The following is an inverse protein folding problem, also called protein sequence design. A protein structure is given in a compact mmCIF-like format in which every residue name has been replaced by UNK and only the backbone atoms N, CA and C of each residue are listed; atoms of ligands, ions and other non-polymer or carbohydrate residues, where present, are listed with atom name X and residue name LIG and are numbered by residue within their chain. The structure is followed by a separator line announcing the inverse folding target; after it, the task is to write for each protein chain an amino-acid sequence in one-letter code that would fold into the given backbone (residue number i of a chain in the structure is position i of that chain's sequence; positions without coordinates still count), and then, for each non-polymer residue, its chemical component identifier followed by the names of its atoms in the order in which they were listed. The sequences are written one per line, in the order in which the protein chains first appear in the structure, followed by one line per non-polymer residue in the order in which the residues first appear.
data_IF_956677631782
#
_entry.id   IF_956677631782
#
_cell.length_a   1.000
_cell.length_b   1.000
_cell.length_c   1.000
_cell.angle_alpha   90.00
_cell.angle_beta   90.00
_cell.angle_gamma   90.00
#
_symmetry.space_group_name_H-M   'P 1'
#
loop_
_entity.id
_entity.type
_entity.pdbx_description
1 polymer ?
#
# COMPACT_ATOMS: atom_id res chain seq x y z
N UNK A 1 -63.97 64.93 8.02
CA UNK A 1 -62.56 63.73 8.68
C UNK A 1 -62.48 62.77 8.01
N UNK A 2 -62.96 62.52 6.99
CA UNK A 2 -62.61 60.83 5.62
C UNK A 2 -62.16 60.75 4.89
N UNK A 3 -60.69 61.60 4.53
CA UNK A 3 -59.89 61.79 3.54
C UNK A 3 -59.01 61.66 3.73
N UNK A 4 -58.16 61.60 5.25
CA UNK A 4 -56.91 61.44 5.61
C UNK A 4 -56.87 59.78 6.08
N UNK A 5 -57.85 58.92 6.82
CA UNK A 5 -57.59 57.78 6.87
C UNK A 5 -57.62 56.90 5.53
N UNK A 6 -58.18 57.13 4.28
CA UNK A 6 -58.20 56.44 3.20
C UNK A 6 -56.43 56.37 2.32
N UNK A 7 -56.09 57.68 2.71
CA UNK A 7 -54.49 58.11 2.08
C UNK A 7 -53.68 57.17 3.08
N UNK A 8 -54.02 56.95 4.15
CA UNK A 8 -52.69 56.31 4.84
C UNK A 8 -52.68 55.10 4.81
N UNK A 9 -54.27 54.37 4.83
CA UNK A 9 -54.24 53.24 4.07
C UNK A 9 -53.19 52.40 2.87
N UNK A 10 -53.52 53.46 1.89
CA UNK A 10 -53.28 53.18 0.34
C UNK A 10 -51.53 53.32 0.60
N UNK A 11 -50.69 54.35 1.85
CA UNK A 11 -49.54 54.24 1.90
C UNK A 11 -49.08 52.90 2.85
N UNK A 12 -49.93 52.18 3.46
CA UNK A 12 -49.36 51.66 4.21
C UNK A 12 -49.68 50.04 3.55
N UNK A 13 -50.42 50.13 2.29
CA UNK A 13 -50.79 48.83 1.26
C UNK A 13 -49.74 49.20 0.10
N UNK A 14 -48.83 50.46 -0.18
CA UNK A 14 -47.70 50.25 -0.93
C UNK A 14 -46.31 49.39 -0.04
N UNK A 15 -46.30 50.47 1.17
CA UNK A 15 -45.28 49.89 1.74
C UNK A 15 -45.24 48.12 2.23
N UNK A 16 -46.45 47.86 2.42
CA UNK A 16 -46.32 46.31 2.70
C UNK A 16 -46.21 45.54 1.36
N UNK A 17 -46.68 45.86 0.43
CA UNK A 17 -46.29 45.53 -1.04
C UNK A 17 -45.15 44.88 -1.42
N UNK A 18 -44.66 46.90 -1.21
CA UNK A 18 -42.75 47.08 -1.53
C UNK A 18 -41.48 45.71 -0.80
N UNK A 19 -42.02 45.82 0.78
CA UNK A 19 -41.26 44.77 1.64
C UNK A 19 -41.64 43.55 1.42
N UNK A 20 -42.86 43.13 1.09
CA UNK A 20 -42.67 41.98 0.09
C UNK A 20 -43.09 41.18 -1.09
N UNK A 21 -42.19 42.34 -1.90
CA UNK A 21 -41.65 41.83 -2.99
C UNK A 21 -39.84 42.45 -3.08
N UNK A 22 -39.37 42.98 -2.09
CA UNK A 22 -38.51 43.31 -2.20
C UNK A 22 -38.00 41.30 -1.05
N UNK A 23 -38.80 41.38 -0.10
CA UNK A 23 -38.43 39.89 0.69
C UNK A 23 -38.76 38.76 -0.43
N UNK A 24 -39.47 38.69 -1.13
CA UNK A 24 -39.74 37.71 -2.33
C UNK A 24 -38.53 37.74 -3.37
N UNK A 25 -38.26 39.09 -4.04
CA UNK A 25 -36.84 38.97 -4.72
C UNK A 25 -35.42 38.79 -4.17
N UNK A 26 -35.54 39.08 -2.44
CA UNK A 26 -34.41 38.33 -2.37
C UNK A 26 -34.30 36.93 -1.75
N UNK A 27 -35.50 36.28 -1.52
CA UNK A 27 -35.67 35.01 -1.53
C UNK A 27 -35.47 34.02 -2.88
N UNK A 28 -36.14 34.80 -4.41
CA UNK A 28 -35.89 34.34 -5.10
C UNK A 28 -34.18 34.13 -5.99
N UNK A 29 -33.20 35.22 -5.59
CA UNK A 29 -32.31 35.70 -5.31
C UNK A 29 -31.14 34.85 -4.66
N UNK A 30 -31.37 34.47 -3.54
CA UNK A 30 -31.04 33.27 -2.62
C UNK A 30 -31.61 31.88 -3.27
N UNK A 31 -32.54 31.41 -3.45
CA UNK A 31 -32.73 29.92 -4.13
C UNK A 31 -31.95 30.00 -5.21
N UNK A 32 -31.81 31.10 -6.29
CA UNK A 32 -30.70 30.96 -7.31
C UNK A 32 -29.65 31.06 -7.81
N UNK A 33 -28.96 31.70 -6.21
CA UNK A 33 -27.59 31.89 -6.04
C UNK A 33 -26.84 30.45 -5.10
N UNK A 34 -28.06 29.37 -4.29
CA UNK A 34 -27.77 28.23 -4.14
C UNK A 34 -28.24 27.06 -5.44
N UNK A 35 -28.85 27.34 -6.13
CA UNK A 35 -28.94 26.60 -7.31
C UNK A 35 -27.90 26.78 -8.14
N UNK A 36 -27.21 27.96 -8.61
CA UNK A 36 -25.79 28.25 -9.40
C UNK A 36 -24.67 27.61 -8.50
N UNK A 37 -24.34 27.52 -6.96
CA UNK A 37 -23.39 27.05 -6.37
C UNK A 37 -23.91 25.34 -6.48
N UNK A 38 -24.56 24.62 -6.15
CA UNK A 38 -24.79 23.46 -6.41
C UNK A 38 -24.24 22.85 -7.68
N UNK A 39 -25.04 23.71 -8.84
CA UNK A 39 -24.76 23.85 -10.35
C UNK A 39 -23.15 23.72 -10.42
N UNK A 40 -22.76 24.75 -9.47
CA UNK A 40 -21.23 24.97 -9.76
C UNK A 40 -20.39 23.81 -9.43
N UNK A 41 -20.58 23.79 -7.93
CA UNK A 41 -20.36 22.28 -7.23
C UNK A 41 -20.65 20.86 -8.18
N UNK A 42 -21.63 21.07 -9.05
CA UNK A 42 -21.67 19.61 -9.57
C UNK A 42 -20.88 19.79 -10.76
N UNK A 43 -20.89 20.80 -11.84
CA UNK A 43 -19.98 21.03 -11.95
C UNK A 43 -18.55 20.78 -12.21
N UNK A 44 -17.77 21.55 -11.12
CA UNK A 44 -16.54 21.24 -10.21
C UNK A 44 -15.98 19.84 -10.47
N UNK A 45 -17.43 19.06 -9.62
CA UNK A 45 -17.09 17.05 -9.46
C UNK A 45 -17.41 16.57 -10.59
N UNK A 46 -17.94 17.10 -11.83
CA UNK A 46 -17.77 15.91 -13.10
C UNK A 46 -16.92 16.39 -13.95
N UNK A 47 -15.82 17.54 -13.79
CA UNK A 47 -14.45 17.65 -14.12
C UNK A 47 -13.46 17.02 -13.14
N UNK A 48 -13.60 16.79 -12.00
CA UNK A 48 -12.79 15.91 -11.24
C UNK A 48 -12.71 13.96 -11.77
N UNK A 49 -11.33 13.33 -11.89
CA UNK A 49 -10.89 12.24 -12.36
C UNK A 49 -11.00 11.16 -11.04
N UNK A 50 -10.71 10.52 -11.34
CA UNK A 50 -10.75 9.00 -10.13
C UNK A 50 -9.27 9.76 -9.55
N UNK A 51 -8.29 9.86 -9.95
CA UNK A 51 -6.80 10.02 -9.27
C UNK A 51 -7.18 11.38 -8.10
N UNK A 52 -7.83 12.82 -8.64
CA UNK A 52 -7.90 13.93 -8.18
C UNK A 52 -9.45 13.86 -6.72
N UNK A 53 -9.80 12.52 -7.08
CA UNK A 53 -11.24 11.66 -6.05
C UNK A 53 -10.30 11.28 -5.12
N UNK A 54 -9.52 10.57 -5.59
CA UNK A 54 -8.26 9.81 -4.50
C UNK A 54 -7.66 10.57 -3.68
N UNK A 55 -7.06 11.55 -4.27
CA UNK A 55 -5.92 12.39 -3.54
C UNK A 55 -6.94 13.49 -2.31
N UNK A 56 -7.81 13.69 -2.95
CA UNK A 56 -8.82 14.49 -1.65
C UNK A 56 -9.42 13.89 -0.47
N UNK A 57 -9.95 11.87 -0.40
CA UNK A 57 -10.10 11.61 0.18
C UNK A 57 -9.09 10.76 0.81
N UNK A 58 -7.38 10.70 0.46
CA UNK A 58 -6.47 10.51 1.46
C UNK A 58 -5.97 11.67 2.36
N UNK A 59 -6.32 12.93 1.63
CA UNK A 59 -5.98 14.11 2.57
C UNK A 59 -6.88 14.39 3.60
N UNK A 60 -8.25 13.63 3.58
CA UNK A 60 -9.08 13.23 4.43
C UNK A 60 -8.75 12.76 5.60
N UNK A 61 -8.29 11.48 4.91
CA UNK A 61 -7.85 10.57 6.23
C UNK A 61 -6.28 11.21 6.78
N UNK A 62 -6.04 11.92 6.28
CA UNK A 62 -4.52 12.39 6.94
C UNK A 62 -3.36 11.95 6.31
N UNK A 63 -3.46 11.59 5.59
CA UNK A 63 -2.05 11.00 4.14
C UNK A 63 -1.43 12.34 3.90
N UNK A 64 0.04 12.64 4.07
CA UNK A 64 1.23 13.08 3.73
C UNK A 64 1.27 12.90 2.53
N UNK A 65 1.48 13.95 1.46
CA UNK A 65 1.73 14.10 -0.09
C UNK A 65 3.48 14.26 0.09
N UNK A 66 3.93 13.77 -0.93
CA UNK A 66 5.42 13.76 -1.02
C UNK A 66 5.87 13.76 -2.60
N UNK A 67 6.92 14.96 -3.02
CA UNK A 67 6.85 14.44 -4.16
C UNK A 67 8.36 13.42 -4.67
N UNK A 68 8.06 13.21 -5.71
CA UNK A 68 9.22 12.17 -6.54
C UNK A 68 9.40 12.13 -7.93
N UNK A 69 10.61 11.99 -7.55
CA UNK A 69 11.10 12.61 -8.61
C UNK A 69 11.03 11.63 -10.24
N UNK A 70 11.65 10.26 -9.39
CA UNK A 70 12.14 9.41 -10.43
C UNK A 70 11.07 7.76 -9.54
N UNK A 71 10.29 7.00 -10.32
CA UNK A 71 10.36 5.73 -9.64
C UNK A 71 10.53 4.95 -11.12
N UNK A 72 11.50 4.20 -10.66
CA UNK A 72 11.94 2.84 -11.41
C UNK A 72 11.25 1.27 -10.84
N UNK A 73 10.75 0.51 -11.36
CA UNK A 73 9.74 -0.90 -11.65
C UNK A 73 10.56 -1.29 -11.62
N UNK A 74 10.96 -2.57 -11.09
CA UNK A 74 11.65 -3.49 -10.18
C UNK A 74 11.14 -4.86 -10.60
N UNK A 75 10.77 -5.61 -11.38
CA UNK A 75 9.55 -6.28 -11.63
C UNK A 75 10.55 -7.86 -11.66
N UNK A 76 11.79 -8.08 -11.12
CA UNK A 76 12.06 -9.05 -10.51
C UNK A 76 12.98 -9.11 -9.55
N UNK A 77 13.44 -10.27 -8.97
CA UNK A 77 14.56 -10.72 -8.42
C UNK A 77 15.64 -9.91 -8.49
N UNK A 78 16.37 -10.10 -9.91
CA UNK A 78 17.24 -9.83 -9.96
C UNK A 78 17.32 -8.28 -10.70
N UNK A 79 16.63 -8.08 -11.05
CA UNK A 79 16.22 -6.70 -11.38
C UNK A 79 16.89 -5.97 -10.19
N UNK A 80 15.65 -6.37 -9.33
CA UNK A 80 16.16 -5.47 -7.89
C UNK A 80 17.71 -5.84 -7.44
N UNK A 81 17.63 -7.17 -7.30
CA UNK A 81 18.98 -6.74 -6.35
C UNK A 81 20.82 -6.15 -7.19
N UNK A 82 20.38 -5.95 -8.20
CA UNK A 82 21.43 -5.67 -9.55
C UNK A 82 20.98 -4.30 -8.91
N UNK A 83 20.53 -3.65 -8.78
CA UNK A 83 20.19 -2.51 -8.62
C UNK A 83 20.16 -1.58 -7.54
N UNK A 84 19.82 -2.39 -6.41
CA UNK A 84 19.86 -2.42 -4.78
C UNK A 84 21.58 -2.29 -4.67
N UNK A 85 22.11 -3.75 -5.21
CA UNK A 85 23.43 -3.55 -4.68
C UNK A 85 24.83 -2.52 -5.24
N UNK A 86 24.34 -2.01 -6.34
CA UNK A 86 24.70 -1.14 -7.10
C UNK A 86 24.72 0.10 -6.27
N UNK A 87 23.81 0.57 -6.30
CA UNK A 87 23.17 1.80 -5.23
C UNK A 87 23.73 1.62 -3.75
N UNK A 88 23.94 0.50 -2.99
CA UNK A 88 24.79 0.13 -1.80
C UNK A 88 25.98 0.57 -1.66
N UNK A 89 26.75 0.20 -3.29
CA UNK A 89 28.30 0.22 -3.46
C UNK A 89 28.35 1.90 -3.26
N UNK A 90 27.51 2.61 -3.78
CA UNK A 90 28.21 4.30 -4.26
C UNK A 90 27.26 4.89 -2.89
N UNK A 91 26.59 4.49 -2.02
CA UNK A 91 26.32 5.06 -0.32
C UNK A 91 27.72 5.59 -0.01
N UNK A 92 27.41 6.73 0.45
CA UNK A 92 28.50 7.80 1.60
C UNK A 92 27.91 7.70 2.84
N UNK A 93 26.97 8.07 3.47
CA UNK A 93 26.84 8.63 4.46
C UNK A 93 25.76 7.70 5.34
N UNK A 94 24.79 6.87 4.93
CA UNK A 94 24.15 5.92 5.96
C UNK A 94 23.16 4.83 5.08
N UNK A 95 22.87 3.75 5.21
CA UNK A 95 22.23 2.53 4.94
C UNK A 95 21.23 2.35 5.99
N UNK A 96 19.84 2.26 5.46
CA UNK A 96 18.85 2.16 6.51
C UNK A 96 18.40 0.49 6.00
N UNK A 97 18.13 -0.28 6.35
CA UNK A 97 17.72 -1.77 5.80
C UNK A 97 16.79 -1.97 6.57
N UNK A 98 15.31 -2.29 6.88
CA UNK A 98 14.20 -3.36 7.47
C UNK A 98 13.22 -3.72 6.86
N UNK A 99 13.18 -5.36 6.81
CA UNK A 99 12.74 -6.30 6.51
C UNK A 99 12.21 -7.52 7.25
N UNK A 100 10.66 -7.76 6.58
CA UNK A 100 10.63 -8.93 7.30
C UNK A 100 11.19 -10.40 6.92
N UNK A 101 11.66 -10.54 6.29
CA UNK A 101 12.69 -11.75 6.09
C UNK A 101 14.10 -11.05 5.46
N UNK A 102 15.13 -11.28 6.82
CA UNK A 102 16.61 -11.21 5.83
C UNK A 102 17.34 -12.94 5.84
N UNK A 103 17.25 -13.90 4.93
CA UNK A 103 17.41 -14.99 4.98
C UNK A 103 18.87 -14.93 5.16
N UNK A 104 19.69 -15.99 5.71
CA UNK A 104 21.37 -15.99 5.73
C UNK A 104 21.62 -17.17 4.21
N UNK A 105 21.47 -16.62 3.55
CA UNK A 105 21.84 -17.41 1.66
C UNK A 105 22.91 -16.38 1.22
N UNK A 106 22.27 -16.93 -0.06
CA UNK A 106 23.70 -16.34 -0.82
C UNK A 106 24.07 -14.86 -1.43
N UNK A 107 22.50 -14.32 -1.44
CA UNK A 107 21.86 -12.71 -1.97
C UNK A 107 22.22 -12.09 -0.40
N UNK A 108 21.85 -12.60 0.77
CA UNK A 108 22.47 -12.31 1.96
C UNK A 108 23.85 -12.04 1.98
N UNK A 109 24.55 -12.62 2.32
CA UNK A 109 26.27 -13.21 2.13
C UNK A 109 26.86 -12.13 1.01
N UNK A 110 26.30 -12.05 0.14
CA UNK A 110 26.87 -11.21 -0.73
C UNK A 110 26.32 -9.67 -0.40
N UNK A 111 25.10 -9.49 -0.52
CA UNK A 111 24.85 -7.65 0.67
C UNK A 111 25.65 -7.85 1.62
N UNK A 112 25.80 -9.00 2.66
CA UNK A 112 26.38 -8.05 3.66
C UNK A 112 28.03 -8.13 3.83
N UNK A 113 28.47 -8.38 2.34
CA UNK A 113 29.95 -8.04 1.96
C UNK A 113 30.48 -6.80 1.53
N UNK A 114 29.50 -6.50 0.71
CA UNK A 114 29.02 -4.68 0.82
C UNK A 114 29.35 -3.52 1.59
N UNK A 115 27.65 -4.36 2.62
CA UNK A 115 27.63 -3.45 3.87
C UNK A 115 28.54 -2.98 4.53
N UNK A 116 29.62 -4.44 5.35
CA UNK A 116 30.48 -4.77 5.82
C UNK A 116 31.79 -3.59 5.10
N UNK A 117 31.89 -3.69 4.09
CA UNK A 117 33.02 -2.92 3.19
C UNK A 117 32.25 -1.13 3.70
N UNK A 118 31.54 -0.78 3.37
CA UNK A 118 30.87 0.63 3.50
C UNK A 118 31.04 0.80 4.79
N UNK A 119 30.61 0.11 6.29
CA UNK A 119 30.52 -0.13 7.33
C UNK A 119 32.47 0.53 7.36
N UNK A 120 33.30 -0.16 7.15
CA UNK A 120 34.73 -0.14 7.29
C UNK A 120 35.00 1.16 6.56
N UNK A 121 34.49 1.50 5.65
CA UNK A 121 34.57 3.29 4.54
C UNK A 121 34.16 4.59 5.60
N UNK A 122 33.15 3.81 7.26
CA UNK A 122 32.70 4.90 7.83
C UNK A 122 31.26 5.38 7.22
N UNK A 123 30.76 4.63 6.72
CA UNK A 123 29.09 4.68 6.15
C UNK A 123 28.57 4.25 7.16
N UNK A 124 27.73 4.78 7.89
CA UNK A 124 26.40 4.31 8.92
C UNK A 124 25.80 2.97 8.25
N UNK A 125 25.68 1.84 8.50
CA UNK A 125 25.00 0.62 8.54
C UNK A 125 23.71 -0.09 9.52
N UNK A 126 22.61 0.12 9.34
CA UNK A 126 21.67 -0.25 10.17
C UNK A 126 20.55 -1.41 9.55
N UNK A 127 20.30 -2.46 10.06
CA UNK A 127 19.33 -3.60 9.74
C UNK A 127 18.52 -3.72 10.44
N UNK A 128 17.11 -3.55 10.31
CA UNK A 128 16.34 -4.17 11.17
C UNK A 128 15.27 -5.58 10.53
N UNK A 129 15.04 -6.41 10.93
CA UNK A 129 14.12 -7.59 10.64
C UNK A 129 13.75 -8.22 11.74
N UNK A 130 12.56 -8.24 11.09
CA UNK A 130 11.33 -8.94 12.00
C UNK A 130 11.84 -10.40 12.81
N UNK A 131 11.28 -10.67 14.31
CA UNK A 131 11.81 -11.69 14.72
C UNK A 131 11.26 -13.16 14.43
N UNK A 132 10.12 -12.88 14.08
CA UNK A 132 9.28 -13.95 13.85
C UNK A 132 9.34 -14.46 12.39
N UNK A 133 9.22 -13.05 11.13
CA UNK A 133 10.18 -13.52 9.91
C UNK A 133 10.95 -14.42 9.93
N UNK A 134 11.67 -13.96 10.69
CA UNK A 134 12.96 -14.88 9.91
C UNK A 134 13.14 -16.03 11.16
N UNK A 135 12.89 -16.40 11.85
CA UNK A 135 12.27 -17.49 12.47
C UNK A 135 11.44 -18.66 11.45
N UNK A 136 10.60 -17.92 10.97
CA UNK A 136 9.42 -18.99 9.56
C UNK A 136 10.13 -18.62 8.38
N UNK A 137 11.33 -18.51 8.53
CA UNK A 137 12.86 -18.47 7.35
C UNK A 137 13.37 -19.60 7.38
N UNK A 138 13.34 -20.32 5.94
CA UNK A 138 13.97 -21.70 6.04
C UNK A 138 15.72 -21.79 6.05
N UNK A 139 16.16 -20.47 5.87
CA UNK A 139 17.42 -20.13 6.99
C UNK A 139 17.48 -18.38 7.38
N UNK A 140 17.52 -18.75 8.73
CA UNK A 140 17.57 -18.19 9.91
C UNK A 140 18.52 -16.98 9.88
N UNK A 141 18.97 -15.88 10.25
CA UNK A 141 20.31 -15.35 10.86
C UNK A 141 20.27 -15.74 11.88
N UNK A 142 21.18 -16.79 11.87
CA UNK A 142 21.80 -17.51 13.49
C UNK A 142 22.63 -16.07 14.02
N UNK A 143 22.13 -16.45 15.33
CA UNK A 143 23.02 -15.54 16.16
C UNK A 143 24.46 -15.36 16.55
N UNK A 144 25.43 -16.16 15.89
CA UNK A 144 26.72 -16.49 15.43
C UNK A 144 27.26 -15.07 14.22
N UNK A 145 26.00 -15.18 13.61
CA UNK A 145 25.93 -14.59 12.41
C UNK A 145 25.73 -12.91 12.53
N UNK A 146 24.70 -12.53 13.81
CA UNK A 146 24.43 -11.37 13.89
C UNK A 146 25.20 -11.19 14.88
N UNK A 147 26.24 -11.63 15.16
CA UNK A 147 27.27 -10.81 16.27
C UNK A 147 28.28 -10.69 15.95
N UNK A 148 28.40 -11.71 14.70
CA UNK A 148 29.81 -11.56 13.39
C UNK A 148 29.57 -9.85 12.47
N UNK A 149 28.39 -9.92 12.03
CA UNK A 149 27.84 -8.29 11.55
C UNK A 149 28.14 -7.53 12.90
N UNK A 150 27.68 -7.35 13.77
CA UNK A 150 27.71 -6.56 14.77
C UNK A 150 29.22 -6.40 14.88
N UNK A 151 30.22 -6.92 14.69
CA UNK A 151 31.68 -6.60 15.17
C UNK A 151 32.50 -5.83 13.66
N UNK A 152 31.30 -6.11 13.06
CA UNK A 152 32.00 -5.30 11.37
C UNK A 152 31.45 -3.81 11.36
N UNK A 153 30.91 -3.23 12.52
CA UNK A 153 30.40 -2.11 12.61
C UNK A 153 29.25 -1.70 11.68
N UNK A 154 28.47 -2.83 11.81
CA UNK A 154 26.71 -3.03 11.08
C UNK A 154 26.21 -3.06 12.25
N UNK A 155 24.56 -1.70 12.50
CA UNK A 155 24.45 -2.04 13.43
C UNK A 155 22.72 -3.18 13.21
N UNK A 156 22.26 -4.09 13.51
CA UNK A 156 21.45 -5.25 13.44
C UNK A 156 21.03 -5.49 14.76
N UNK A 157 19.62 -5.45 14.34
CA UNK A 157 18.61 -5.70 15.75
C UNK A 157 17.10 -6.52 14.95
N UNK A 158 16.71 -7.27 15.87
CA UNK A 158 15.51 -7.81 15.40
C UNK A 158 14.08 -7.21 16.35
N UNK A 159 13.03 -6.89 15.25
CA UNK A 159 12.19 -6.26 15.65
C UNK A 159 11.42 -7.28 16.45
N UNK A 160 10.78 -7.23 17.80
CA UNK A 160 10.02 -7.85 18.34
C UNK A 160 10.02 -9.39 18.50
N UNK A 161 11.22 -9.68 19.16
CA UNK A 161 11.68 -11.23 19.48
C UNK A 161 10.71 -11.75 20.67
N UNK A 162 10.38 -13.11 19.91
CA UNK A 162 9.26 -14.14 20.04
C UNK A 162 9.42 -14.20 21.85
N UNK A 163 8.89 -13.96 23.11
CA UNK A 163 8.80 -14.64 24.31
C UNK A 163 8.21 -15.27 25.41
N UNK A 164 8.36 -16.48 25.28
CA UNK A 164 7.20 -17.26 26.21
C UNK A 164 7.04 -16.60 27.68
N UNK A 165 5.57 -16.30 27.92
CA UNK A 165 4.62 -17.08 27.30
C UNK A 165 3.64 -16.07 26.36
N UNK A 166 4.17 -14.67 25.96
CA UNK A 166 3.68 -13.50 25.40
C UNK A 166 3.40 -14.02 23.71
N UNK A 167 1.97 -14.97 23.74
CA UNK A 167 1.42 -14.72 22.76
C UNK A 167 1.00 -13.63 21.55
N UNK A 168 0.36 -12.49 22.32
CA UNK A 168 0.10 -11.33 21.78
C UNK A 168 1.27 -10.90 20.26
N UNK A 169 2.36 -10.61 20.58
CA UNK A 169 3.61 -10.47 19.95
C UNK A 169 3.31 -11.35 18.54
N UNK A 170 2.71 -12.22 18.46
CA UNK A 170 2.61 -13.22 16.77
C UNK A 170 1.80 -11.94 15.97
N UNK A 171 0.69 -11.22 16.71
CA UNK A 171 -0.20 -10.75 15.63
C UNK A 171 0.47 -9.18 15.06
N UNK A 172 1.21 -8.87 15.44
CA UNK A 172 1.88 -7.45 15.27
C UNK A 172 3.17 -7.41 14.76
N UNK A 173 3.32 -7.92 13.00
CA UNK A 173 4.98 -8.32 13.00
C UNK A 173 5.23 -6.98 12.15
N UNK A 174 6.62 -6.94 11.87
CA UNK A 174 6.97 -6.08 11.06
C UNK A 174 6.83 -6.39 10.21
N UNK A 175 5.99 -5.83 8.88
CA UNK A 175 5.77 -6.84 7.21
C UNK A 175 6.54 -5.92 5.73
N UNK A 176 7.32 -4.54 6.62
CA UNK A 176 7.92 -3.98 6.02
C UNK A 176 9.06 -4.45 4.96
N UNK A 177 9.73 -3.90 3.93
CA UNK A 177 10.78 -4.32 3.10
C UNK A 177 11.29 -3.23 2.56
N UNK A 178 12.23 -2.21 3.22
CA UNK A 178 12.47 -1.05 3.01
C UNK A 178 14.09 -0.75 3.09
N UNK A 179 14.76 0.15 1.78
CA UNK A 179 16.25 -0.15 2.16
C UNK A 179 15.74 1.61 1.42
N UNK A 180 16.77 2.44 2.43
CA UNK A 180 16.65 3.93 2.67
C UNK A 180 18.73 4.10 2.18
N UNK A 181 18.80 4.67 1.45
CA UNK A 181 20.46 4.90 1.04
C UNK A 181 20.37 6.30 0.67
N UNK A 182 21.55 7.09 1.89
CA UNK A 182 21.87 8.53 1.83
C UNK A 182 20.88 9.13 2.12
N UNK A 183 19.38 9.27 2.41
CA UNK A 183 18.67 9.79 2.60
C UNK A 183 18.20 10.37 1.24
N UNK A 184 18.63 9.52 -0.46
CA UNK A 184 18.73 10.23 -1.33
C UNK A 184 17.09 9.61 -2.12
N UNK A 185 17.32 8.10 -1.85
CA UNK A 185 17.03 6.79 -2.71
C UNK A 185 16.19 6.32 -1.47
N UNK A 186 14.99 5.95 -1.91
CA UNK A 186 14.10 4.60 -1.11
C UNK A 186 13.79 3.38 -2.13
N UNK A 187 14.21 1.87 -1.19
CA UNK A 187 13.47 0.93 -1.92
C UNK A 187 12.46 0.43 -1.15
N UNK A 188 11.10 0.10 -2.02
CA UNK A 188 10.19 -0.32 -1.05
C UNK A 188 9.32 -1.86 -2.12
N UNK A 189 8.35 -2.58 -1.98
CA UNK A 189 7.50 -3.52 -2.45
C UNK A 189 7.59 -4.48 -1.76
N UNK A 190 7.19 -5.83 -2.16
CA UNK A 190 6.98 -7.18 -1.77
C UNK A 190 8.23 -7.69 -1.40
N UNK A 191 9.49 -7.50 -2.28
CA UNK A 191 10.34 -8.90 -2.14
C UNK A 191 11.35 -8.27 -0.59
N UNK A 192 11.19 -9.50 -0.17
CA UNK A 192 12.69 -9.64 1.22
C UNK A 192 14.09 -9.59 0.78
N UNK A 193 15.12 -10.00 1.28
CA UNK A 193 16.16 -10.25 0.97
C UNK A 193 16.31 -11.45 1.05
N UNK A 194 16.46 -12.76 -0.13
CA UNK A 194 16.40 -13.88 -0.11
C UNK A 194 16.38 -14.00 -1.44
N UNK A 195 17.17 -15.66 -1.56
CA UNK A 195 17.83 -16.31 -3.03
C UNK A 195 16.13 -16.71 -3.90
N UNK A 196 15.15 -16.80 -2.77
CA UNK A 196 14.12 -17.41 -3.89
C UNK A 196 13.29 -16.38 -4.22
N UNK A 197 14.02 -15.05 -4.60
CA UNK A 197 13.38 -14.31 -5.45
C UNK A 197 14.51 -14.04 -6.84
N UNK A 198 15.57 -14.99 -7.03
CA UNK A 198 16.15 -15.59 -8.18
C UNK A 198 15.75 -16.83 -8.75
N UNK A 199 16.18 -17.69 -7.79
CA UNK A 199 15.76 -19.35 -7.93
C UNK A 199 14.70 -19.72 -7.72
N UNK A 200 13.53 -19.58 -7.48
CA UNK A 200 12.31 -20.07 -6.85
C UNK A 200 12.07 -20.87 -5.47
N UNK A 201 11.13 -21.73 -5.29
CA UNK A 201 11.52 -22.40 -4.04
C UNK A 201 10.78 -24.09 -4.84
N UNK A 202 11.42 -25.45 -4.67
CA UNK A 202 10.83 -26.48 -5.04
C UNK A 202 9.39 -26.40 -5.10
N UNK A 203 8.69 -25.97 -4.60
CA UNK A 203 6.98 -26.25 -3.94
C UNK A 203 6.28 -25.46 -4.60
N UNK A 204 6.38 -24.49 -5.04
CA UNK A 204 5.67 -23.27 -6.14
C UNK A 204 6.20 -22.99 -7.30
N UNK A 205 7.56 -23.22 -7.63
CA UNK A 205 8.15 -22.76 -9.05
C UNK A 205 8.91 -21.49 -8.56
N UNK A 206 8.91 -20.81 -9.94
CA UNK A 206 9.63 -19.71 -9.41
C UNK A 206 8.96 -18.61 -8.35
N UNK A 207 9.14 -17.75 -8.35
CA UNK A 207 9.08 -16.61 -7.26
C UNK A 207 8.98 -15.00 -7.90
N UNK A 208 8.26 -14.49 -8.57
CA UNK A 208 7.80 -13.17 -9.19
C UNK A 208 7.34 -12.44 -8.05
N UNK A 209 7.75 -11.18 -7.93
CA UNK A 209 6.94 -10.51 -6.88
C UNK A 209 7.95 -8.95 -7.44
N UNK A 210 6.92 -8.00 -7.08
CA UNK A 210 7.38 -6.46 -8.08
C UNK A 210 7.77 -5.40 -6.42
N UNK A 211 9.17 -4.77 -6.94
CA UNK A 211 9.59 -3.68 -6.13
C UNK A 211 9.70 -2.66 -6.45
N UNK A 212 9.87 -1.24 -5.82
CA UNK A 212 10.24 -0.30 -6.55
C UNK A 212 11.44 0.45 -6.11
N UNK A 213 11.88 1.21 -6.86
CA UNK A 213 13.31 2.38 -6.32
C UNK A 213 12.26 4.14 -6.64
N UNK A 214 12.17 4.80 -5.65
CA UNK A 214 11.72 5.97 -5.59
C UNK A 214 13.38 7.36 -5.45
N UNK A 215 13.22 8.86 -5.47
CA UNK A 215 13.82 9.11 -5.20
C UNK A 215 12.81 10.51 -5.04
N UNK A 216 13.21 11.68 -4.34
CA UNK A 216 12.57 13.00 -3.69
C UNK A 216 12.24 12.99 -2.10
N UNK A 217 11.89 14.10 -2.17
CA UNK A 217 10.85 14.03 -0.69
C UNK A 217 10.29 12.82 -0.10
N UNK A 218 10.06 12.05 -0.97
CA UNK A 218 9.31 10.60 -0.26
C UNK A 218 10.55 9.48 0.63
N UNK A 219 11.59 10.00 -0.05
CA UNK A 219 12.77 9.41 0.79
C UNK A 219 12.50 9.47 2.73
N UNK A 220 12.41 10.87 2.56
CA UNK A 220 12.10 11.06 4.17
C UNK A 220 11.08 10.72 4.95
N UNK A 221 10.13 10.10 4.10
CA UNK A 221 8.65 9.75 4.94
C UNK A 221 9.06 8.08 5.88
N UNK A 222 10.07 7.26 4.40
CA UNK A 222 10.51 5.86 4.53
C UNK A 222 11.72 6.33 5.36
N UNK A 223 12.26 7.09 6.03
CA UNK A 223 13.26 7.21 6.74
C UNK A 223 12.78 7.35 8.23
N UNK A 224 11.83 8.35 8.04
CA UNK A 224 11.07 8.60 9.68
C UNK A 224 10.13 7.02 10.01
N UNK A 225 9.73 6.56 9.01
CA UNK A 225 8.98 5.15 9.19
C UNK A 225 10.34 4.11 9.91
N UNK A 226 11.41 4.21 9.33
CA UNK A 226 12.64 3.12 9.95
C UNK A 226 13.21 3.74 11.05
N UNK A 227 13.20 4.92 11.17
CA UNK A 227 13.52 5.83 12.87
C UNK A 227 12.51 4.96 13.75
N UNK A 228 11.35 5.58 13.65
CA UNK A 228 10.18 4.82 14.52
C UNK A 228 10.37 3.84 14.35
N UNK A 229 10.60 2.87 13.73
CA UNK A 229 10.35 0.91 13.91
C UNK A 229 11.55 0.39 14.95
N UNK A 230 13.22 1.84 14.12
CA UNK A 230 14.01 0.93 15.20
C UNK A 230 14.16 1.32 16.93
N UNK A 231 13.77 2.51 16.70
CA UNK A 231 13.52 2.88 18.66
C UNK A 231 12.42 2.26 19.30
N UNK A 232 11.70 1.11 18.63
CA UNK A 232 10.42 0.43 19.68
C UNK A 232 11.17 -1.11 19.39
N UNK A 233 12.49 -1.20 19.41
CA UNK A 233 12.88 -2.87 19.61
C UNK A 233 12.89 -3.02 21.06
N UNK A 234 11.95 -4.39 21.61
CA UNK A 234 11.89 -4.46 23.06
C UNK A 234 12.95 -4.35 23.79
N UNK A 235 13.01 -4.02 25.23
CA UNK A 235 14.08 -3.36 26.31
C UNK A 235 15.22 -4.16 26.32
N UNK A 236 15.53 -5.52 25.61
CA UNK A 236 16.89 -5.89 26.15
C UNK A 236 18.02 -6.02 24.73
N UNK A 237 17.75 -4.82 23.81
CA UNK A 237 18.66 -4.22 22.40
C UNK A 237 20.22 -3.69 23.99
N UNK A 238 21.13 -4.59 23.55
CA UNK A 238 22.55 -3.94 23.66
C UNK A 238 22.47 -2.25 23.99
N UNK A 239 21.80 -1.59 22.71
CA UNK A 239 21.90 -0.19 22.07
C UNK A 239 21.55 0.57 23.86
N UNK A 240 21.99 0.14 24.78
CA UNK A 240 22.38 1.74 25.62
C UNK A 240 23.32 1.95 25.70
N UNK A 241 23.23 3.32 24.94
CA UNK A 241 24.79 4.37 24.55
C UNK A 241 24.44 4.87 23.32
N UNK A 242 24.14 6.26 23.90
CA UNK A 242 24.48 7.30 23.27
C UNK A 242 23.45 7.41 21.51
N UNK A 243 22.34 8.27 21.33
CA UNK A 243 22.26 9.31 20.84
C UNK A 243 21.04 9.96 20.97
N UNK A 244 20.20 10.25 21.61
CA UNK A 244 18.97 11.54 21.66
C UNK A 244 19.88 12.29 20.52
N UNK A 245 19.83 12.37 19.57
CA UNK A 245 19.80 13.01 18.47
C UNK A 245 18.01 13.25 18.48
N UNK A 246 17.93 14.79 18.90
CA UNK A 246 16.68 15.06 19.00
C UNK A 246 16.03 14.82 17.14
N UNK A 247 15.32 13.71 17.26
CA UNK A 247 14.80 14.20 15.67
C UNK A 247 13.74 16.09 16.20
N UNK A 248 14.06 16.68 15.36
CA UNK A 248 13.21 18.11 15.71
C UNK A 248 11.90 17.85 14.88
N UNK A 249 11.00 17.87 15.90
CA UNK A 249 9.43 17.79 15.48
C UNK A 249 9.66 18.53 14.26
N UNK A 250 9.89 18.27 13.12
CA UNK A 250 9.62 18.74 11.66
C UNK A 250 7.84 17.96 11.39
N UNK A 251 6.78 19.04 12.11
CA UNK A 251 5.62 19.21 11.58
C UNK A 251 5.87 19.00 10.04
N UNK A 252 5.49 17.92 9.31
CA UNK A 252 5.04 17.40 8.02
C UNK A 252 4.24 18.62 7.74
N UNK A 253 4.90 19.64 7.08
CA UNK A 253 4.21 20.67 6.31
C UNK A 253 4.29 19.75 5.42
N UNK A 254 2.67 19.58 4.70
CA UNK A 254 1.98 19.15 4.03
C UNK A 254 2.22 20.13 2.96
N UNK A 255 3.50 20.57 2.16
CA UNK A 255 2.91 20.89 0.98
C UNK A 255 2.04 21.20 0.39
N UNK A 256 1.55 22.34 -0.11
CA UNK A 256 0.24 22.31 -1.14
C UNK A 256 0.83 22.04 -2.18
N UNK A 257 -0.40 21.19 -2.74
CA UNK A 257 -0.11 20.50 -4.41
C UNK A 257 0.00 21.46 -5.31
N UNK A 258 1.54 21.58 -5.74
CA UNK A 258 2.02 22.61 -7.12
C UNK A 258 1.43 21.91 -8.15
N UNK A 259 0.43 22.67 -8.78
CA UNK A 259 0.51 21.96 -9.78
C UNK A 259 1.44 22.08 -10.87
N UNK A 260 2.05 20.89 -11.38
CA UNK A 260 3.01 20.93 -12.46
C UNK A 260 4.48 20.38 -11.94
N UNK A 261 4.38 19.38 -12.55
CA UNK A 261 6.10 18.59 -12.40
C UNK A 261 6.31 17.50 -11.08
N UNK A 262 6.15 16.42 -11.90
CA UNK A 262 6.53 14.90 -10.75
C UNK A 262 5.43 14.80 -10.60
N UNK A 263 5.54 12.91 -10.19
CA UNK A 263 4.47 12.64 -9.55
C UNK A 263 4.52 12.46 -7.90
N UNK A 264 2.95 12.74 -7.68
CA UNK A 264 3.01 13.04 -6.10
C UNK A 264 2.68 11.94 -5.63
N UNK A 265 3.26 11.36 -4.68
CA UNK A 265 3.60 10.14 -3.40
C UNK A 265 2.39 10.42 -2.64
N UNK A 266 1.29 9.63 -2.05
CA UNK A 266 0.73 9.59 -0.87
C UNK A 266 1.18 8.43 -0.09
N UNK A 267 1.92 8.49 1.17
CA UNK A 267 2.53 7.28 1.75
C UNK A 267 1.25 7.10 2.61
N UNK A 268 1.24 5.67 2.56
CA UNK A 268 -0.10 4.91 4.13
C UNK A 268 1.06 4.08 4.42
N UNK A 269 1.26 4.58 5.97
CA UNK A 269 1.68 3.41 7.14
C UNK A 269 0.69 3.03 8.21
N UNK A 270 0.92 2.11 8.13
CA UNK A 270 -0.17 1.13 9.43
C UNK A 270 0.56 0.66 10.44
N UNK A 271 0.13 1.83 11.23
CA UNK A 271 0.27 1.15 13.08
C UNK A 271 -0.64 0.23 13.36
N UNK A 272 -0.61 -0.26 14.15
CA UNK A 272 -1.70 -0.94 14.95
C UNK A 272 -2.53 -0.83 15.89
N UNK A 273 -1.78 0.39 16.44
CA UNK A 273 -2.50 1.32 17.56
C UNK A 273 -2.88 2.92 17.18
N UNK A 274 -1.84 3.52 16.17
CA UNK A 274 -2.08 4.92 15.76
C UNK A 274 -3.06 4.91 14.48
N UNK A 275 -2.69 4.32 13.55
CA UNK A 275 -3.28 3.95 12.37
C UNK A 275 -4.33 2.65 11.91
N UNK A 276 -5.09 2.14 13.22
CA UNK A 276 -5.31 0.47 12.39
C UNK A 276 -6.07 0.35 11.25
N UNK A 277 -6.95 1.27 10.60
CA UNK A 277 -7.54 1.37 9.29
C UNK A 277 -7.42 1.55 8.17
N UNK A 278 -5.96 2.67 8.06
CA UNK A 278 -5.51 3.13 7.30
C UNK A 278 -5.41 2.19 5.64
N UNK A 279 -4.68 1.26 5.58
CA UNK A 279 -4.68 0.12 4.93
C UNK A 279 -6.03 0.02 4.15
N UNK A 280 -7.09 -0.55 4.81
CA UNK A 280 -8.94 -0.97 4.39
C UNK A 280 -9.68 0.58 3.61
N UNK A 281 -8.78 1.66 4.54
CA UNK A 281 -9.50 2.91 3.95
C UNK A 281 -8.98 3.64 2.60
N UNK A 282 -7.87 3.62 2.46
CA UNK A 282 -7.47 3.86 0.91
C UNK A 282 -7.69 3.09 0.15
N UNK A 283 -7.50 1.59 0.23
CA UNK A 283 -7.55 0.54 -0.49
C UNK A 283 -9.12 0.67 -0.87
N UNK A 284 -10.27 1.37 0.10
CA UNK A 284 -11.53 1.45 -0.25
C UNK A 284 -11.81 2.73 -0.97
N UNK A 285 -11.02 3.77 -0.70
CA UNK A 285 -11.07 4.91 -1.33
C UNK A 285 -10.75 5.15 -2.92
N UNK A 286 -9.61 4.47 -3.19
CA UNK A 286 -9.02 4.07 -4.35
C UNK A 286 -9.93 3.28 -5.27
N UNK A 287 -10.42 2.16 -4.94
CA UNK A 287 -11.76 1.17 -5.65
C UNK A 287 -12.66 2.31 -5.81
N UNK A 288 -13.49 2.56 -5.02
CA UNK A 288 -14.52 3.35 -4.84
C UNK A 288 -14.75 4.44 -5.96
N UNK A 289 -13.51 4.91 -5.69
CA UNK A 289 -13.44 6.22 -6.96
C UNK A 289 -12.88 5.48 -8.49
N UNK A 290 -13.05 4.53 -8.57
CA UNK A 290 -12.44 4.06 -9.71
C UNK A 290 -13.75 3.96 -10.91
N UNK A 291 -13.60 4.58 -12.11
CA UNK A 291 -13.63 5.07 -13.23
C UNK A 291 -14.29 3.80 -14.25
N UNK A 292 -13.40 3.66 -14.56
CA UNK A 292 -12.90 2.37 -15.91
C UNK A 292 -12.14 0.98 -15.72
N UNK A 293 -11.00 0.89 -15.07
CA UNK A 293 -10.33 -0.42 -14.49
C UNK A 293 -9.92 -0.21 -13.28
N UNK A 294 -9.90 -1.38 -12.86
CA UNK A 294 -9.13 -1.80 -11.65
C UNK A 294 -8.11 -3.47 -11.42
N UNK A 295 -6.92 -2.63 -11.88
CA UNK A 295 -5.93 -3.92 -11.80
C UNK A 295 -5.31 -4.61 -10.15
N UNK A 296 -5.21 -5.81 -9.90
CA UNK A 296 -4.62 -5.94 -8.56
C UNK A 296 -4.08 -7.48 -9.16
N UNK A 297 -3.08 -7.40 -8.36
CA UNK A 297 -2.16 -8.34 -7.85
C UNK A 297 -1.90 -8.32 -6.94
N UNK A 298 -1.99 -9.46 -6.42
CA UNK A 298 -1.74 -9.71 -4.59
C UNK A 298 -2.01 -11.07 -4.14
N UNK A 299 -1.13 -11.75 -3.70
CA UNK A 299 -0.81 -13.26 -3.50
C UNK A 299 -1.90 -14.01 -2.38
N UNK A 300 -1.89 -12.86 -1.41
CA UNK A 300 -3.07 -13.65 -0.51
C UNK A 300 -4.37 -12.74 -0.56
N UNK A 301 -5.39 -12.71 -1.31
CA UNK A 301 -6.37 -12.64 -1.80
C UNK A 301 -7.64 -12.86 -0.80
N UNK A 302 -7.47 -13.36 0.33
CA UNK A 302 -8.95 -13.63 1.00
C UNK A 302 -9.26 -12.39 1.21
N UNK A 303 -10.19 -11.47 0.40
CA UNK A 303 -10.42 -9.85 0.81
C UNK A 303 -11.34 -9.67 2.02
N UNK A 304 -10.75 -8.83 2.50
CA UNK A 304 -11.79 -8.60 4.07
C UNK A 304 -12.21 -7.38 3.46
N UNK A 305 -13.72 -7.30 4.86
CA UNK A 305 -14.92 -6.56 4.10
C UNK A 305 -14.82 -5.77 3.28
N UNK A 306 -14.54 -4.22 4.00
CA UNK A 306 -15.09 -3.25 3.30
C UNK A 306 -14.23 -3.05 2.16
N UNK A 307 -12.96 -3.44 1.39
CA UNK A 307 -12.20 -4.26 0.47
C UNK A 307 -13.27 -4.50 -0.51
N UNK A 308 -13.88 -5.83 -0.21
CA UNK A 308 -14.75 -6.64 -0.88
C UNK A 308 -15.97 -5.90 -1.58
N UNK A 309 -16.39 -4.80 -0.23
CA UNK A 309 -17.71 -4.13 -0.26
C UNK A 309 -17.27 -3.35 -1.56
N UNK A 310 -15.84 -2.63 -1.74
CA UNK A 310 -15.75 -1.35 -2.86
C UNK A 310 -15.40 -2.16 -4.18
N UNK A 311 -14.95 -3.22 -4.41
CA UNK A 311 -15.35 -4.59 -5.21
C UNK A 311 -16.27 -4.62 -6.05
N UNK A 312 -17.10 -4.87 -4.65
CA UNK A 312 -18.86 -5.25 -5.61
C UNK A 312 -19.27 -4.02 -6.04
N UNK A 313 -19.23 -2.90 -5.62
CA UNK A 313 -19.90 -1.69 -5.72
C UNK A 313 -19.06 -1.23 -7.20
N UNK A 314 -18.09 -1.07 -7.27
CA UNK A 314 -16.73 -0.62 -8.80
C UNK A 314 -17.61 -1.96 -9.45
N UNK A 315 -17.64 -2.92 -9.13
CA UNK A 315 -18.39 -4.07 -10.52
C UNK A 315 -20.03 -3.36 -10.47
N UNK A 316 -20.55 -3.14 -9.76
CA UNK A 316 -22.26 -2.78 -10.44
C UNK A 316 -22.34 -1.11 -10.78
N UNK A 317 -21.38 -0.23 -10.73
CA UNK A 317 -21.07 0.59 -11.65
C UNK A 317 -20.68 0.49 -12.94
N UNK A 318 -20.29 -0.63 -13.43
CA UNK A 318 -19.78 -1.08 -14.71
C UNK A 318 -17.64 -1.03 -14.53
N UNK A 319 -17.81 -0.82 -13.36
CA UNK A 319 -15.89 -0.70 -13.75
C UNK A 319 -15.34 -1.82 -13.34
N UNK A 320 -14.46 -1.87 -14.85
CA UNK A 320 -13.98 -3.48 -15.82
C UNK A 320 -12.76 -3.68 -14.08
N UNK A 321 -13.11 -4.86 -13.76
CA UNK A 321 -11.72 -5.20 -12.48
C UNK A 321 -11.55 -7.08 -12.88
N UNK A 322 -10.19 -6.65 -12.58
CA UNK A 322 -9.28 -7.65 -13.38
C UNK A 322 -8.07 -7.91 -11.87
N UNK A 323 -8.42 -9.21 -11.70
CA UNK A 323 -7.55 -9.97 -10.53
C UNK A 323 -7.06 -11.20 -11.05
N UNK A 324 -5.48 -10.88 -10.46
CA UNK A 324 -4.26 -11.66 -10.71
C UNK A 324 -3.77 -12.11 -8.98
N UNK A 325 -4.07 -13.70 -9.28
CA UNK A 325 -3.11 -14.51 -8.38
C UNK A 325 -2.67 -15.60 -8.96
N UNK A 326 -1.77 -16.59 -7.83
CA UNK A 326 -1.12 -17.23 -8.43
C UNK A 326 -1.81 -18.94 -8.16
N UNK A 327 -1.70 -19.84 -8.93
CA UNK A 327 -1.74 -21.51 -9.14
C UNK A 327 -1.53 -21.72 -7.86
N UNK A 328 -0.41 -21.72 -7.22
CA UNK A 328 0.32 -22.35 -5.57
C UNK A 328 0.32 -21.22 -5.57
N UNK A 329 0.35 -21.02 -3.88
CA UNK A 329 1.03 -20.50 -2.47
C UNK A 329 1.88 -21.50 -1.76
N UNK A 330 2.51 -20.84 -0.96
CA UNK A 330 3.81 -21.28 -0.31
C UNK A 330 2.51 -22.02 1.38
N UNK A 331 1.33 -21.63 1.26
CA UNK A 331 0.19 -21.97 2.31
C UNK A 331 -0.76 -23.16 1.76
N UNK A 332 -1.13 -24.56 2.02
CA UNK A 332 -2.13 -25.24 1.76
C UNK A 332 -3.35 -24.79 1.66
N UNK A 333 -3.61 -24.06 2.85
CA UNK A 333 -4.82 -23.86 2.92
C UNK A 333 -5.70 -22.35 2.44
N UNK A 334 -4.29 -21.72 1.88
CA UNK A 334 -4.79 -20.12 1.65
C UNK A 334 -5.10 -20.59 0.04
N UNK A 335 -4.97 -21.41 -0.63
CA UNK A 335 -4.97 -21.64 -2.77
C UNK A 335 -6.29 -21.92 -2.04
N UNK A 336 -7.15 -22.54 -1.20
CA UNK A 336 -8.60 -23.16 -1.56
C UNK A 336 -9.10 -21.94 -1.04
N UNK A 337 -9.09 -21.37 -0.06
CA UNK A 337 -9.61 -20.02 0.59
C UNK A 337 -9.82 -19.12 -0.61
N UNK A 338 -8.54 -18.57 -1.07
CA UNK A 338 -8.59 -17.79 -2.47
C UNK A 338 -9.37 -18.15 -3.66
N UNK A 339 -9.43 -19.52 -3.64
CA UNK A 339 -10.01 -19.62 -5.05
C UNK A 339 -11.25 -19.50 -4.69
N UNK A 340 -12.46 -19.59 -3.17
CA UNK A 340 -13.58 -19.65 -3.41
C UNK A 340 -14.12 -17.73 -3.39
N UNK A 341 -12.87 -17.14 -2.99
CA UNK A 341 -13.11 -15.22 -3.05
C UNK A 341 -13.07 -15.07 -4.45
N UNK A 342 -12.12 -15.45 -5.31
CA UNK A 342 -11.81 -15.40 -6.63
C UNK A 342 -13.01 -15.78 -7.60
N UNK A 343 -14.08 -17.00 -7.18
CA UNK A 343 -14.93 -17.59 -8.00
C UNK A 343 -16.28 -16.67 -7.38
N UNK A 344 -16.39 -15.94 -6.37
CA UNK A 344 -17.45 -14.88 -5.73
C UNK A 344 -17.36 -13.85 -6.56
N UNK A 345 -16.04 -13.07 -7.15
CA UNK A 345 -15.31 -11.82 -7.91
C UNK A 345 -15.83 -12.43 -9.04
N UNK A 346 -15.51 -13.59 -9.74
CA UNK A 346 -15.91 -13.81 -11.17
C UNK A 346 -17.66 -13.81 -11.51
N UNK A 347 -17.95 -14.09 -10.75
CA UNK A 347 -19.83 -14.43 -10.66
C UNK A 347 -20.42 -12.93 -10.57
N UNK A 348 -19.63 -11.79 -10.05
CA UNK A 348 -20.21 -10.61 -10.13
C UNK A 348 -19.43 -9.87 -11.88
N UNK A 349 -18.21 -10.23 -12.48
CA UNK A 349 -18.23 -10.04 -14.02
C UNK A 349 -16.86 -9.87 -13.74
N UNK A 350 -15.93 -9.72 -12.12
CA UNK A 350 -14.66 -9.72 -12.44
C UNK A 350 -13.79 -10.69 -13.61
N UNK A 351 -12.60 -10.19 -13.82
CA UNK A 351 -11.90 -10.82 -14.87
C UNK A 351 -10.62 -11.54 -14.01
N UNK A 352 -10.80 -13.17 -13.87
CA UNK A 352 -9.67 -13.25 -12.29
C UNK A 352 -8.85 -13.68 -13.02
N UNK A 353 -7.50 -14.13 -13.18
CA UNK A 353 -6.18 -14.59 -13.95
C UNK A 353 -5.57 -15.55 -12.25
N UNK A 354 -4.98 -16.32 -13.15
CA UNK A 354 -4.67 -17.53 -12.50
C UNK A 354 -3.01 -17.61 -13.07
N UNK A 355 -1.86 -16.79 -12.36
CA UNK A 355 -0.40 -16.99 -12.92
C UNK A 355 0.08 -18.57 -12.95
N UNK A 356 0.55 -18.83 -13.80
CA UNK A 356 0.84 -20.34 -13.78
C UNK A 356 2.44 -20.97 -13.31
N UNK A 357 3.07 -19.88 -13.73
CA UNK A 357 4.69 -20.05 -13.91
C UNK A 357 5.30 -20.23 -12.75
N UNK A 358 4.54 -19.97 -11.60
CA UNK A 358 4.91 -20.61 -9.79
C UNK A 358 4.23 -19.10 -9.24
N UNK A 359 5.11 -18.55 -7.71
CA UNK A 359 4.25 -17.81 -7.24
C UNK A 359 4.63 -16.53 -7.84
N UNK A 360 3.27 -15.94 -7.89
CA UNK A 360 3.06 -14.46 -8.31
C UNK A 360 2.96 -13.70 -6.56
N UNK A 361 3.73 -13.03 -6.04
CA UNK A 361 4.02 -12.44 -4.46
C UNK A 361 3.81 -11.01 -4.50
N UNK A 362 3.31 -10.07 -5.84
CA UNK A 362 3.52 -8.52 -5.52
C UNK A 362 2.39 -8.30 -5.19
N UNK A 363 2.13 -6.55 -4.23
CA UNK A 363 0.91 -6.40 -3.88
C UNK A 363 1.03 -4.94 -4.91
N UNK A 364 -0.17 -4.96 -5.72
CA UNK A 364 0.08 -4.08 -6.64
C UNK A 364 -1.72 -3.74 -6.96
N UNK A 365 -1.78 -2.31 -7.44
CA UNK A 365 -3.10 -1.95 -8.07
C UNK A 365 -2.99 -0.91 -8.49
N UNK A 366 -3.22 -1.18 -9.93
CA UNK A 366 -3.61 0.08 -10.74
C UNK A 366 -5.05 0.56 -10.58
N UNK A 367 -4.92 1.84 -10.93
CA UNK A 367 -6.30 2.16 -11.31
C UNK A 367 -6.48 3.34 -12.75
N UNK A 368 -7.35 3.57 -13.32
CA UNK A 368 -7.66 4.02 -14.38
C UNK A 368 -6.87 4.52 -15.35
N UNK A 369 -5.61 3.73 -15.21
CA UNK A 369 -4.27 4.24 -16.01
C UNK A 369 -3.91 5.72 -15.32
N UNK A 370 -4.65 6.23 -13.83
CA UNK A 370 -4.08 7.20 -13.53
C UNK A 370 -3.18 7.40 -12.11
N UNK A 371 -3.57 6.02 -11.62
CA UNK A 371 -2.21 6.19 -10.20
C UNK A 371 -2.32 4.99 -9.92
N UNK A 372 -1.37 4.35 -8.92
CA UNK A 372 -0.78 2.82 -8.78
C UNK A 372 -0.81 3.05 -7.42
N UNK A 373 -0.74 1.59 -6.76
CA UNK A 373 -0.16 1.77 -5.39
C UNK A 373 1.19 0.36 -5.75
N UNK A 374 2.21 0.71 -4.69
CA UNK A 374 3.09 -0.54 -4.48
C UNK A 374 3.69 -1.19 -3.48
N UNK A 375 3.61 -1.95 -2.19
CA UNK A 375 3.65 -1.97 -0.93
C UNK A 375 3.61 -3.10 -0.69
N UNK A 376 3.56 -3.51 0.71
CA UNK A 376 3.68 -4.68 1.72
C UNK A 376 2.36 -5.68 1.71
N UNK A 377 1.21 -4.28 1.63
CA UNK A 377 0.31 -4.98 1.80
C UNK A 377 -0.69 -5.68 1.50
N UNK A 378 -0.79 -7.02 1.73
CA UNK A 378 -1.93 -8.03 1.30
C UNK A 378 -2.90 -7.76 1.67
N UNK A 379 -3.85 -8.55 0.74
CA UNK A 379 -5.62 -8.20 1.14
C UNK A 379 -6.05 -9.04 1.60
N UNK A 380 -5.38 -9.30 3.03
CA UNK A 380 -5.46 -10.56 4.24
C UNK A 380 -6.14 -9.98 5.23
N UNK A 381 -6.44 -10.34 6.18
CA UNK A 381 -6.44 -10.25 7.07
C UNK A 381 -5.34 -9.70 8.35
N UNK A 382 -4.52 -10.43 8.31
CA UNK A 382 -3.02 -10.06 8.94
C UNK A 382 -2.50 -8.52 8.16
N UNK A 383 -2.53 -8.53 7.16
CA UNK A 383 -1.81 -7.22 6.35
C UNK A 383 -2.58 -6.04 6.67
N UNK A 384 -4.50 -6.43 6.78
CA UNK A 384 -5.48 -5.09 6.73
C UNK A 384 -5.59 -4.55 8.25
N UNK A 385 -5.25 -5.90 9.60
CA UNK A 385 -5.57 -5.68 10.92
C UNK A 385 -4.39 -5.81 11.77
N UNK A 386 -3.40 -6.03 11.14
CA UNK A 386 -2.59 -7.12 12.65
C UNK A 386 -1.36 -5.82 12.22
N UNK A 387 -0.67 -6.37 11.55
CA UNK A 387 1.05 -5.84 11.14
C UNK A 387 1.42 -4.62 10.66
N UNK A 388 2.49 -4.09 11.17
CA UNK A 388 3.13 -2.89 10.51
C UNK A 388 3.18 -2.80 9.02
N UNK A 389 2.50 -2.17 8.39
CA UNK A 389 2.74 -2.17 6.86
C UNK A 389 2.56 -0.43 5.68
N UNK A 390 3.32 -1.00 4.90
CA UNK A 390 3.85 0.55 4.36
C UNK A 390 3.12 0.45 2.34
N UNK A 391 2.36 1.27 2.35
CA UNK A 391 2.19 1.37 1.01
C UNK A 391 2.75 2.98 -0.01
N UNK A 392 3.15 3.12 -1.23
CA UNK A 392 3.48 4.00 -1.93
C UNK A 392 2.28 4.26 -2.67
N UNK A 393 1.44 5.55 -2.51
CA UNK A 393 0.16 5.51 -4.01
C UNK A 393 0.48 6.46 -4.77
N UNK A 394 0.85 5.69 -5.82
CA UNK A 394 2.09 6.84 -6.97
C UNK A 394 1.19 7.67 -7.73
N UNK A 395 0.70 9.00 -7.92
CA UNK A 395 -0.17 9.58 -8.73
C UNK A 395 0.39 9.72 -9.91
N UNK A 396 0.72 9.23 -10.79
CA UNK A 396 1.48 9.16 -12.20
C UNK A 396 1.62 8.40 -13.46
N UNK A 397 0.77 9.00 -14.04
CA UNK A 397 0.43 7.99 -15.34
C UNK A 397 1.15 7.22 -16.13
N UNK A 398 2.72 7.81 -16.15
CA UNK A 398 3.35 6.91 -16.72
C UNK A 398 3.67 5.87 -15.80
N UNK A 399 4.01 5.77 -14.90
CA UNK A 399 4.38 4.55 -13.96
C UNK A 399 3.42 3.68 -13.88
N UNK A 400 2.22 4.05 -13.55
CA UNK A 400 0.89 3.16 -13.84
C UNK A 400 0.55 2.24 -14.96
N UNK A 401 0.90 3.26 -16.25
CA UNK A 401 0.84 2.48 -17.53
C UNK A 401 1.92 1.71 -17.27
N UNK A 402 3.33 1.78 -17.26
CA UNK A 402 4.34 0.54 -17.37
C UNK A 402 3.85 -0.31 -16.43
N UNK A 403 3.52 0.13 -15.24
CA UNK A 403 2.62 -1.75 -14.34
C UNK A 403 1.78 -2.34 -14.71
N UNK A 404 0.98 -1.61 -15.55
CA UNK A 404 -0.64 -2.26 -16.89
C UNK A 404 0.06 -2.95 -17.66
N UNK A 405 1.33 -2.73 -18.49
CA UNK A 405 2.04 -3.29 -19.51
C UNK A 405 2.09 -4.18 -18.87
N UNK A 406 3.27 -4.13 -17.50
CA UNK A 406 3.83 -5.91 -16.96
C UNK A 406 2.48 -6.47 -16.64
N UNK A 407 1.10 -6.18 -16.29
CA UNK A 407 0.67 -6.93 -15.89
C UNK A 407 0.03 -7.75 -16.83
N UNK A 408 -0.59 -7.12 -18.06
CA UNK A 408 -0.81 -7.46 -19.34
C UNK A 408 -0.30 -8.52 -20.48
N UNK A 409 1.33 -8.04 -19.98
CA UNK A 409 2.76 -9.17 -20.60
C UNK A 409 2.20 -10.43 -19.29
N UNK A 410 2.11 -10.57 -18.18
CA UNK A 410 2.31 -11.17 -17.69
C UNK A 410 0.58 -12.26 -17.96
N UNK A 411 -0.57 -11.50 -17.92
CA UNK A 411 -1.85 -11.95 -18.78
C UNK A 411 -1.40 -12.98 -20.00
N UNK A 412 -0.56 -12.08 -20.70
CA UNK A 412 -1.09 -12.78 -22.16
C UNK A 412 -0.19 -13.96 -22.00
N UNK A 413 1.50 -13.99 -21.37
CA UNK A 413 1.96 -15.51 -21.61
C UNK A 413 2.35 -16.07 -20.55
N UNK A 414 1.27 -15.69 -19.36
CA UNK A 414 1.66 -16.63 -18.01
C UNK A 414 0.73 -17.10 -17.42
N UNK A 415 -0.53 -16.91 -17.78
CA UNK A 415 -2.03 -16.64 -16.77
C UNK A 415 -2.82 -17.68 -17.56
N UNK A 416 -3.73 -18.17 -16.92
CA UNK A 416 -5.31 -18.73 -17.39
C UNK A 416 -6.21 -17.88 -16.58
N UNK A 417 -7.04 -18.23 -17.14
CA UNK A 417 -8.50 -17.09 -17.31
C UNK A 417 -9.60 -17.72 -16.69
N UNK A 418 -10.15 -17.55 -15.38
CA UNK A 418 -10.98 -17.91 -13.93
C UNK A 418 -12.30 -18.50 -14.98
N UNK A 419 -12.03 -19.82 -15.82
CA UNK A 419 -13.63 -19.80 -16.03
C UNK A 419 -14.63 -20.49 -14.68
N UNK A 420 -15.79 -20.69 -15.09
CA UNK A 420 -16.70 -22.04 -14.47
C UNK A 420 -16.16 -23.06 -14.54
N UNK A 421 -15.80 -23.58 -15.48
CA UNK A 421 -14.79 -24.87 -16.05
C UNK A 421 -13.62 -24.89 -15.63
N UNK A 422 -12.72 -24.14 -15.43
CA UNK A 422 -11.41 -23.75 -15.21
C UNK A 422 -11.91 -24.30 -12.86
N UNK A 423 -12.46 -23.34 -12.67
CA UNK A 423 -12.95 -23.37 -11.43
C UNK A 423 -13.25 -25.18 -10.86
N UNK A 424 -14.08 -25.31 -11.77
CA UNK A 424 -14.79 -27.16 -11.22
C UNK A 424 -13.59 -28.07 -11.33
N UNK A 425 -12.57 -27.68 -12.15
CA UNK A 425 -11.43 -28.76 -12.73
C UNK A 425 -10.47 -28.63 -11.93
N UNK A 426 -9.97 -27.03 -10.76
CA UNK A 426 -8.99 -26.69 -10.06
C UNK A 426 -9.32 -27.08 -8.38
N UNK A 427 -11.14 -26.88 -8.18
CA UNK A 427 -11.13 -26.78 -7.00
C UNK A 427 -12.23 -28.00 -6.87
N UNK A 428 -12.15 -29.36 -7.07
CA UNK A 428 -12.97 -30.24 -6.68
C UNK A 428 -14.08 -30.16 -5.45
N UNK A 429 -15.04 -30.80 -5.47
CA UNK A 429 -16.17 -30.93 -3.88
C UNK A 429 -14.82 -30.77 -2.79
N UNK A 430 -13.84 -31.77 -2.92
CA UNK A 430 -13.25 -31.70 -1.27
C UNK A 430 -12.46 -30.62 -1.10
N UNK A 431 -11.82 -29.73 -1.98
CA UNK A 431 -11.35 -28.73 -1.76
C UNK A 431 -12.24 -27.23 -1.62
N UNK A 432 -13.52 -27.47 -1.88
CA UNK A 432 -14.26 -26.68 -2.04
C UNK A 432 -15.06 -27.29 -0.33
N UNK A 433 -15.16 -28.03 0.21
CA UNK A 433 -15.73 -28.05 1.76
C UNK A 433 -14.72 -27.37 2.39
N UNK A 434 -12.93 -28.18 1.99
CA UNK A 434 -11.97 -27.74 2.90
C UNK A 434 -12.08 -25.76 3.15
N UNK A 435 -12.16 -25.42 1.78
CA UNK A 435 -12.11 -23.95 1.49
C UNK A 435 -13.19 -23.36 2.82
N UNK A 436 -14.34 -23.96 2.88
CA UNK A 436 -15.46 -23.28 3.91
C UNK A 436 -15.28 -23.45 4.97
N UNK A 437 -14.32 -24.63 5.47
CA UNK A 437 -14.17 -24.71 6.89
C UNK A 437 -12.77 -24.18 7.26
N UNK A 438 -11.89 -23.65 6.17
CA UNK A 438 -11.06 -22.66 6.46
C UNK A 438 -11.23 -21.39 6.29
N UNK A 439 -12.49 -20.58 5.75
CA UNK A 439 -12.95 -19.73 5.83
C UNK A 439 -13.61 -19.08 7.44
N UNK A 440 -13.60 -20.01 8.11
CA UNK A 440 -14.22 -19.59 9.66
C UNK A 440 -12.87 -19.32 10.28
N UNK A 441 -11.50 -19.84 9.82
CA UNK A 441 -10.56 -19.19 10.56
C UNK A 441 -10.02 -17.58 9.85
N UNK A 442 -10.77 -17.49 8.80
CA UNK A 442 -10.21 -15.85 7.89
C UNK A 442 -9.34 -15.16 8.45
N UNK A 443 -10.41 -14.74 9.49
CA UNK A 443 -10.02 -13.68 10.51
C UNK A 443 -8.56 -13.74 10.95
N UNK A 444 -7.84 -15.17 11.11
CA UNK A 444 -6.32 -15.46 11.62
C UNK A 444 -5.44 -15.93 10.23
N UNK A 445 -6.10 -15.69 9.49
CA UNK A 445 -4.50 -16.39 8.34
C UNK A 445 -4.61 -14.95 7.45
#
# INVERSE_FOLDING_TARGET
MKFGTKVQNYFQFIILNSQFLCTFAAMICKRHLLFVLILLNCLLAMGENAAERTKRDFQRLGLSFYECHDVRILPTGEIKFRDLFQTVEQARKYILMDYFKFQQDSICGALLDILRRKAREGVKVYILFDSFGNHDSDYPLSDTLQASIRRSGVEIAAFDPLRFPWINHLMHRDHHKIAVIDGEVVYTGGMNVADYYLHGKPKVGKWRDMHIRMSGSIVTAYEELFWKMWRKPPSNSPLKGENQRSATEGKANSLPLREGWGGSVAFASRWPRETPRIMRQTYQAAIDNAEHLVQIVNPYAMIFGEVRASLRRALERGVKVQFMVSTKSDGMANDDVIGLEMRKLMKRGAEVWYYNDGFHHSKVMMIDSQFCTVGTTNLDARSLCFDYEVNAFIFDPATTTALQQVFDDDVANHCTLLTPEVFRQRFPLRRRIRARIFTLAKRFM
#
